data_IF_673594464571
#
_entry.id   IF_673594464571
#
_cell.length_a   1.000
_cell.length_b   1.000
_cell.length_c   1.000
_cell.angle_alpha   90.00
_cell.angle_beta   90.00
_cell.angle_gamma   90.00
#
_symmetry.space_group_name_H-M   'P 1'
#
loop_
_entity.id
_entity.type
_entity.pdbx_description
1 polymer ?
#
# COMPACT_ATOMS: atom_id res chain seq x y z
N UNK A 1 -17.90 3.52 0.77
CA UNK A 1 -17.86 5.00 0.68
C UNK A 1 -17.22 4.90 -0.97
N UNK A 2 -17.91 5.93 -1.79
CA UNK A 2 -17.49 6.40 -2.83
C UNK A 2 -17.18 7.87 -2.55
N UNK A 3 -16.02 8.58 -3.35
CA UNK A 3 -15.63 10.06 -3.34
C UNK A 3 -15.66 10.34 -4.78
N UNK A 4 -16.26 11.43 -4.74
CA UNK A 4 -16.63 12.25 -6.09
C UNK A 4 -15.81 13.31 -6.24
N UNK A 5 -14.31 13.49 -6.93
CA UNK A 5 -13.71 14.59 -6.69
C UNK A 5 -14.13 16.01 -7.72
N UNK A 6 -15.09 15.68 -8.42
CA UNK A 6 -15.68 17.32 -8.88
C UNK A 6 -16.49 17.77 -7.31
N UNK A 7 -17.06 17.21 -7.08
CA UNK A 7 -17.57 17.64 -6.16
C UNK A 7 -17.42 18.39 -4.88
N UNK A 8 -16.17 17.24 -4.50
CA UNK A 8 -15.82 16.97 -2.82
C UNK A 8 -16.54 16.34 -1.44
N UNK A 9 -17.60 15.63 -2.80
CA UNK A 9 -18.58 14.67 -1.46
C UNK A 9 -18.37 13.18 -1.49
N UNK A 10 -18.88 12.29 -0.58
CA UNK A 10 -18.85 11.15 -0.01
C UNK A 10 -19.89 10.75 -0.30
N UNK A 11 -20.22 9.62 -1.42
CA UNK A 11 -21.53 8.67 -0.94
C UNK A 11 -21.88 7.29 -0.43
N UNK A 12 -22.56 7.17 0.33
CA UNK A 12 -22.54 5.56 1.54
C UNK A 12 -23.21 4.79 0.34
N UNK A 13 -22.19 3.60 -0.12
CA UNK A 13 -22.49 2.71 -1.19
C UNK A 13 -22.81 1.20 0.13
N UNK A 14 -22.67 -0.19 -0.64
CA UNK A 14 -23.87 -1.25 0.19
C UNK A 14 -22.99 -1.29 0.97
N UNK A 15 -23.18 -2.00 2.37
CA UNK A 15 -21.87 -2.36 3.48
C UNK A 15 -20.98 -3.56 3.15
N UNK A 16 -20.39 -4.01 3.75
CA UNK A 16 -19.29 -4.51 3.84
C UNK A 16 -19.89 -5.94 4.47
N UNK A 17 -20.20 -6.96 3.76
CA UNK A 17 -20.76 -8.17 4.08
C UNK A 17 -20.11 -9.34 4.79
N UNK A 18 -19.12 -9.15 5.01
CA UNK A 18 -17.90 -10.14 5.82
C UNK A 18 -17.80 -9.55 7.20
N UNK A 19 -16.64 -10.00 8.05
CA UNK A 19 -16.32 -10.00 9.40
C UNK A 19 -15.48 -8.38 9.23
N UNK A 20 -16.12 -7.74 10.68
CA UNK A 20 -15.40 -6.75 10.82
C UNK A 20 -13.78 -6.77 10.66
N UNK A 21 -13.20 -6.08 9.91
CA UNK A 21 -11.84 -6.61 9.97
C UNK A 21 -10.50 -5.38 10.43
N UNK A 22 -9.35 -5.41 10.41
CA UNK A 22 -8.05 -4.64 10.24
C UNK A 22 -7.37 -5.17 9.39
N UNK A 23 -6.20 -4.25 9.14
CA UNK A 23 -5.25 -4.81 8.11
C UNK A 23 -5.37 -6.08 7.33
N UNK A 24 -6.62 -5.51 6.24
CA UNK A 24 -6.78 -6.43 5.51
C UNK A 24 -6.14 -5.45 4.10
N UNK A 25 -6.09 -6.23 2.96
CA UNK A 25 -5.95 -5.81 1.63
C UNK A 25 -7.17 -5.54 0.69
N UNK A 26 -6.83 -4.71 -0.22
CA UNK A 26 -7.34 -4.79 -1.53
C UNK A 26 -7.33 -4.31 -2.98
N UNK A 27 -7.45 -4.62 -3.98
CA UNK A 27 -6.94 -4.39 -5.18
C UNK A 27 -8.28 -4.21 -6.01
N UNK A 28 -8.45 -3.30 -7.21
CA UNK A 28 -9.28 -3.46 -8.29
C UNK A 28 -8.87 -4.03 -9.14
N UNK A 29 -9.80 -4.90 -10.13
CA UNK A 29 -9.69 -5.48 -11.60
C UNK A 29 -11.03 -6.04 -12.08
N UNK A 30 -10.80 -5.75 -13.80
CA UNK A 30 -12.03 -5.90 -14.33
C UNK A 30 -12.80 -4.76 -13.79
N UNK A 31 -12.44 -3.63 -13.63
CA UNK A 31 -13.87 -2.75 -13.18
C UNK A 31 -14.29 -2.81 -11.68
N UNK A 32 -14.02 -3.77 -11.21
CA UNK A 32 -14.40 -4.13 -9.47
C UNK A 32 -13.41 -3.80 -8.40
N UNK A 33 -14.15 -3.65 -7.43
CA UNK A 33 -12.91 -3.99 -6.01
C UNK A 33 -13.10 -5.02 -5.36
N UNK A 34 -11.67 -5.47 -4.65
CA UNK A 34 -11.71 -7.26 -4.29
C UNK A 34 -11.06 -6.13 -2.60
N UNK A 35 -11.51 -7.19 -2.20
CA UNK A 35 -11.50 -6.98 -0.25
C UNK A 35 -11.00 -8.02 0.47
N UNK A 36 -10.01 -8.30 0.94
CA UNK A 36 -9.68 -9.65 2.05
C UNK A 36 -8.85 -9.64 2.94
N UNK A 37 -8.40 -10.64 3.63
CA UNK A 37 -7.49 -11.35 4.54
C UNK A 37 -7.55 -10.60 5.63
N UNK A 38 -7.11 -9.94 6.70
CA UNK A 38 -6.72 -9.12 8.08
C UNK A 38 -6.51 -10.03 8.79
N UNK A 39 -7.44 -9.24 10.32
CA UNK A 39 -7.72 -9.75 11.15
C UNK A 39 -9.50 -9.39 11.99
N UNK A 40 -9.87 -10.25 12.56
CA UNK A 40 -11.22 -9.71 13.50
C UNK A 40 -10.62 -9.50 14.69
N UNK A 41 -11.61 -8.97 15.21
CA UNK A 41 -12.34 -8.50 16.95
C UNK A 41 -11.13 -9.37 17.71
N UNK A 42 -11.42 -10.77 17.46
CA UNK A 42 -10.40 -11.55 18.31
C UNK A 42 -9.32 -12.06 17.30
N UNK A 43 -8.66 -11.81 17.42
CA UNK A 43 -6.84 -11.57 16.44
C UNK A 43 -7.47 -12.84 15.42
N UNK A 44 -8.29 -13.16 14.67
CA UNK A 44 -8.57 -14.25 14.17
C UNK A 44 -8.07 -14.07 12.80
N UNK A 45 -6.76 -14.55 12.01
CA UNK A 45 -6.36 -14.28 11.02
C UNK A 45 -7.61 -14.63 9.96
N UNK A 46 -7.68 -14.14 8.57
CA UNK A 46 -8.68 -13.72 7.90
C UNK A 46 -8.01 -14.35 6.22
N UNK A 47 -8.67 -15.08 5.48
CA UNK A 47 -8.41 -15.58 4.50
C UNK A 47 -9.80 -15.10 3.13
N UNK A 48 -10.97 -15.09 3.54
CA UNK A 48 -11.98 -14.97 2.91
C UNK A 48 -11.84 -13.63 1.79
N UNK A 49 -12.24 -13.64 0.41
CA UNK A 49 -11.83 -12.83 -0.25
C UNK A 49 -13.61 -12.30 -1.27
N UNK A 50 -13.56 -11.14 -1.14
CA UNK A 50 -15.39 -10.82 -1.65
C UNK A 50 -14.62 -9.41 -2.80
N UNK A 51 -15.58 -9.68 -3.80
CA UNK A 51 -16.02 -8.98 -4.28
C UNK A 51 -16.91 -7.66 -4.72
N UNK A 52 -16.96 -6.38 -4.84
CA UNK A 52 -17.18 -5.34 -4.85
C UNK A 52 -18.03 -4.88 -6.19
N UNK A 53 -19.11 -5.12 -6.81
CA UNK A 53 -19.42 -4.58 -8.02
C UNK A 53 -20.17 -2.75 -8.26
N UNK A 54 -19.47 -1.76 -8.59
CA UNK A 54 -19.78 -0.62 -8.22
C UNK A 54 -21.20 -0.24 -9.24
N UNK A 55 -21.39 -1.36 -10.16
CA UNK A 55 -22.41 -1.10 -11.17
C UNK A 55 -24.18 -1.41 -10.54
N UNK A 56 -24.07 -2.10 -9.60
CA UNK A 56 -24.74 -2.83 -8.89
C UNK A 56 -24.71 -2.61 -7.58
N UNK A 57 -23.51 -1.68 -6.91
CA UNK A 57 -23.53 -1.69 -5.31
C UNK A 57 -23.99 -2.66 -4.51
N UNK A 58 -22.62 -3.82 -5.12
CA UNK A 58 -22.84 -5.15 -4.31
C UNK A 58 -21.86 -5.93 -3.88
N UNK A 59 -21.64 -6.39 -2.71
CA UNK A 59 -20.83 -7.62 -2.64
C UNK A 59 -21.05 -9.17 -2.73
N UNK A 60 -19.87 -10.04 -3.49
CA UNK A 60 -20.21 -11.64 -3.80
C UNK A 60 -19.10 -11.82 -2.81
N UNK A 61 -19.06 -13.01 -2.15
CA UNK A 61 -18.10 -13.56 -1.54
C UNK A 61 -17.51 -14.43 -2.77
N UNK A 62 -16.01 -14.23 -3.28
CA UNK A 62 -15.06 -15.02 -4.38
C UNK A 62 -14.67 -16.24 -3.27
N UNK A 63 -13.67 -17.03 -4.20
CA UNK A 63 -12.60 -17.89 -3.68
C UNK A 63 -12.28 -17.57 -2.13
N UNK A 64 -11.73 -18.71 -1.25
CA UNK A 64 -10.97 -17.93 -0.71
C UNK A 64 -9.12 -17.71 -1.07
N UNK A 65 -8.77 -17.00 -0.17
CA UNK A 65 -7.26 -16.60 -0.44
C UNK A 65 -6.21 -17.84 -0.95
N UNK A 66 -5.56 -18.26 -1.72
CA UNK A 66 -4.67 -19.08 -1.48
C UNK A 66 -4.00 -19.71 -0.64
N UNK A 67 -3.44 -18.73 0.08
CA UNK A 67 -2.34 -18.74 1.21
C UNK A 67 -2.82 -18.80 2.54
N UNK A 68 -1.88 -18.93 3.36
CA UNK A 68 -2.77 -18.92 4.81
C UNK A 68 -2.97 -17.19 4.77
N UNK A 69 -4.24 -17.97 5.85
CA UNK A 69 -4.31 -16.71 6.48
C UNK A 69 -3.73 -15.92 7.02
N UNK A 70 -3.78 -14.44 6.70
CA UNK A 70 -2.59 -13.19 7.25
C UNK A 70 -3.39 -11.89 6.88
N UNK A 71 -2.59 -10.97 7.99
CA UNK A 71 -2.97 -9.38 8.19
C UNK A 71 -1.34 -8.80 7.40
N UNK A 72 -1.77 -7.83 7.26
CA UNK A 72 -0.56 -6.85 7.01
C UNK A 72 0.36 -6.88 5.65
N UNK A 73 -0.60 -7.94 4.46
CA UNK A 73 0.09 -8.32 3.34
C UNK A 73 -0.19 -7.36 2.45
N UNK A 74 0.65 -7.09 1.15
CA UNK A 74 0.73 -6.18 0.05
C UNK A 74 -0.27 -6.59 -0.80
N UNK A 75 -0.81 -5.83 -1.69
CA UNK A 75 -2.04 -6.06 -2.42
C UNK A 75 -1.66 -4.90 -3.41
N UNK A 76 -1.69 -5.86 -5.15
CA UNK A 76 -1.90 -4.69 -6.61
C UNK A 76 -2.51 -5.61 -7.63
N UNK A 77 -2.37 -4.94 -8.50
CA UNK A 77 -3.16 -5.32 -10.05
C UNK A 77 -1.98 -4.93 -11.12
N UNK A 78 -2.21 -5.92 -11.61
CA UNK A 78 -1.32 -6.06 -13.14
C UNK A 78 -2.52 -6.84 -14.23
N UNK A 79 -2.64 -6.03 -15.32
CA UNK A 79 -3.33 -6.93 -16.39
C UNK A 79 -4.70 -7.90 -15.94
N UNK A 80 -5.51 -6.59 -15.14
CA UNK A 80 -6.88 -6.92 -14.83
C UNK A 80 -6.70 -8.50 -14.33
N UNK A 81 -5.54 -9.17 -13.09
CA UNK A 81 -5.26 -10.11 -12.45
C UNK A 81 -5.14 -9.23 -10.76
N UNK A 82 -5.56 -9.67 -9.69
CA UNK A 82 -4.93 -9.22 -8.16
C UNK A 82 -3.89 -9.81 -8.08
N UNK A 83 -3.18 -9.79 -7.45
CA UNK A 83 -2.04 -10.06 -6.29
C UNK A 83 -2.12 -9.93 -5.47
N UNK A 84 -1.78 -10.99 -4.46
CA UNK A 84 -1.50 -10.53 -2.82
C UNK A 84 -0.39 -10.99 -2.11
N UNK A 85 -0.01 -11.04 -1.53
CA UNK A 85 1.48 -11.53 -0.77
C UNK A 85 2.01 -10.52 0.58
N UNK A 86 3.25 -11.52 0.61
CA UNK A 86 4.24 -10.74 2.07
C UNK A 86 2.77 -10.78 3.37
N UNK A 87 3.33 -10.17 4.21
CA UNK A 87 2.31 -10.08 5.50
C UNK A 87 2.63 -10.99 6.66
N UNK A 88 1.75 -11.12 7.51
CA UNK A 88 1.98 -11.86 8.59
C UNK A 88 0.49 -12.91 9.37
N UNK A 89 1.49 -14.40 9.29
CA UNK A 89 0.18 -15.47 9.72
C UNK A 89 0.83 -16.25 11.53
N UNK A 90 1.83 -15.70 11.61
CA UNK A 90 2.71 -15.87 13.02
C UNK A 90 4.01 -16.21 12.34
N UNK A 91 3.74 -15.95 11.16
CA UNK A 91 5.80 -15.68 10.74
C UNK A 91 5.51 -14.71 9.62
N UNK A 92 6.36 -13.82 9.43
CA UNK A 92 6.53 -13.20 8.47
C UNK A 92 6.97 -13.94 7.40
N UNK A 93 6.12 -13.33 5.97
CA UNK A 93 5.98 -14.19 4.75
C UNK A 93 6.15 -13.34 3.75
N UNK A 94 6.73 -14.03 2.66
CA UNK A 94 7.26 -13.55 0.88
C UNK A 94 6.81 -14.36 -0.28
N UNK A 95 5.66 -15.36 0.01
CA UNK A 95 4.84 -15.75 -0.97
C UNK A 95 4.00 -14.65 -1.13
N UNK A 96 3.91 -14.90 -2.91
CA UNK A 96 2.73 -13.85 -3.31
C UNK A 96 1.70 -14.81 -4.79
N UNK A 97 0.44 -14.69 -4.43
CA UNK A 97 -0.48 -15.39 -5.22
C UNK A 97 -1.44 -14.27 -6.25
N UNK A 98 -1.18 -14.53 -7.55
CA UNK A 98 -2.59 -14.39 -8.24
C UNK A 98 -3.73 -14.78 -8.43
N UNK A 99 -4.47 -13.62 -8.49
CA UNK A 99 -5.89 -14.07 -8.20
C UNK A 99 -6.43 -13.47 -9.75
N UNK A 100 -7.35 -14.94 -10.48
CA UNK A 100 -7.69 -14.28 -11.80
C UNK A 100 -9.43 -14.39 -11.57
N UNK A 101 -10.20 -13.21 -11.50
CA UNK A 101 -11.49 -12.89 -11.99
C UNK A 101 -12.54 -13.82 -12.67
N UNK A 102 -11.54 -13.92 -13.71
CA UNK A 102 -12.70 -14.91 -14.77
C UNK A 102 -12.61 -16.10 -14.51
N UNK A 103 -11.52 -16.94 -14.00
CA UNK A 103 -11.59 -18.42 -13.18
C UNK A 103 -11.84 -18.63 -11.92
N UNK A 104 -12.21 -17.13 -11.11
CA UNK A 104 -12.09 -17.32 -9.89
C UNK A 104 -11.35 -17.93 -8.77
N UNK A 105 -10.18 -17.88 -9.11
CA UNK A 105 -8.70 -18.69 -9.14
C UNK A 105 -7.99 -17.92 -8.71
N UNK A 106 -7.31 -18.82 -7.25
CA UNK A 106 -6.18 -18.18 -6.62
C UNK A 106 -4.66 -19.18 -7.30
N UNK A 107 -3.69 -18.72 -7.75
CA UNK A 107 -2.19 -19.72 -8.70
C UNK A 107 -1.45 -18.85 -7.89
N UNK A 108 -0.28 -19.88 -7.39
CA UNK A 108 0.84 -19.19 -6.53
C UNK A 108 1.72 -18.62 -8.11
N UNK A 109 2.30 -16.94 -7.78
CA UNK A 109 3.10 -16.05 -8.52
C UNK A 109 4.85 -16.77 -7.87
N UNK A 110 5.46 -15.93 -8.24
CA UNK A 110 6.94 -15.79 -7.82
C UNK A 110 7.25 -15.10 -6.43
N UNK A 111 7.23 -16.01 -5.41
CA UNK A 111 7.87 -15.23 -4.24
C UNK A 111 8.87 -14.20 -4.19
N UNK A 112 8.52 -12.96 -3.60
CA UNK A 112 9.30 -11.90 -3.23
C UNK A 112 11.06 -12.65 -3.01
N UNK A 113 12.11 -12.23 -3.89
CA UNK A 113 13.02 -12.48 -3.52
C UNK A 113 13.91 -11.93 -2.63
N UNK A 114 13.65 -11.01 -2.39
CA UNK A 114 13.81 -9.96 -0.96
C UNK A 114 13.25 -11.09 0.60
N UNK A 115 13.94 -10.00 1.59
CA UNK A 115 13.45 -10.71 2.93
C UNK A 115 11.92 -10.76 2.46
N UNK A 116 11.38 -11.68 3.77
CA UNK A 116 10.10 -11.63 4.38
C UNK A 116 9.63 -10.43 5.01
N UNK A 117 8.41 -9.99 5.05
CA UNK A 117 8.05 -8.93 5.58
C UNK A 117 6.30 -9.01 5.50
N UNK A 118 5.74 -8.09 7.06
CA UNK A 118 4.67 -7.31 6.57
C UNK A 118 4.54 -6.10 7.05
N UNK A 119 3.60 -5.28 7.20
CA UNK A 119 3.39 -3.85 7.06
C UNK A 119 4.12 -3.02 5.43
N UNK A 120 4.65 -3.61 4.71
CA UNK A 120 5.21 -3.42 3.52
C UNK A 120 3.99 -2.37 3.02
N UNK A 121 4.57 -1.58 1.64
CA UNK A 121 3.52 -0.65 0.71
C UNK A 121 3.90 -1.49 -0.84
N UNK A 122 3.23 -1.47 -1.63
CA UNK A 122 3.09 -2.02 -2.72
C UNK A 122 1.94 -0.61 -4.01
N UNK A 123 3.16 -0.01 -5.39
CA UNK A 123 2.13 0.43 -6.15
C UNK A 123 2.43 -0.40 -7.35
N UNK A 124 1.91 0.03 -8.85
CA UNK A 124 1.90 -0.36 -9.80
C UNK A 124 2.53 1.09 -10.58
N UNK A 125 3.20 0.26 -11.39
CA UNK A 125 3.77 1.86 -12.84
C UNK A 125 4.32 0.92 -13.80
N UNK A 126 3.66 1.42 -15.02
CA UNK A 126 3.61 0.14 -16.56
C UNK A 126 3.67 -0.94 -16.49
N UNK A 127 2.80 -1.58 -16.23
CA UNK A 127 2.73 -2.91 -15.79
C UNK A 127 3.81 -3.57 -14.64
N UNK A 128 4.08 -3.20 -14.25
CA UNK A 128 5.39 -3.25 -13.30
C UNK A 128 5.25 -2.96 -11.45
N UNK A 129 4.89 -4.29 -10.60
CA UNK A 129 4.43 -3.41 -9.36
C UNK A 129 6.02 -3.52 -8.41
N UNK A 130 5.91 -2.69 -7.71
CA UNK A 130 7.01 -2.16 -6.76
C UNK A 130 6.72 -2.58 -5.51
N UNK A 131 7.24 -3.25 -4.60
CA UNK A 131 7.15 -3.32 -3.16
C UNK A 131 8.47 -2.56 -2.18
N UNK A 132 8.35 -1.60 -1.41
CA UNK A 132 9.21 -1.21 -0.56
C UNK A 132 9.02 -0.74 1.23
N UNK A 133 9.86 -1.08 1.59
CA UNK A 133 9.40 -0.64 3.45
C UNK A 133 9.17 -2.14 3.71
N UNK A 134 8.24 -1.54 4.70
CA UNK A 134 8.28 -2.90 5.78
C UNK A 134 9.24 -3.24 7.00
N UNK A 135 8.68 -4.23 7.87
CA UNK A 135 8.93 -4.65 9.07
C UNK A 135 9.35 -6.45 9.09
N UNK A 136 10.62 -6.85 9.23
CA UNK A 136 10.73 -8.46 9.71
C UNK A 136 11.25 -7.90 11.21
N UNK A 137 11.15 -9.25 11.48
CA UNK A 137 11.73 -9.27 13.24
C UNK A 137 12.15 -8.13 13.72
N UNK A 138 10.83 -7.01 13.90
CA UNK A 138 11.59 -5.85 14.40
C UNK A 138 12.78 -4.87 13.87
N UNK A 139 13.18 -5.62 12.00
CA UNK A 139 14.01 -4.26 11.47
C UNK A 139 13.46 -3.99 10.43
N UNK A 140 13.02 -2.50 10.38
CA UNK A 140 12.82 -1.87 8.64
C UNK A 140 13.89 -2.38 8.05
N UNK A 141 13.19 -2.56 6.53
CA UNK A 141 14.08 -3.03 5.52
C UNK A 141 14.54 -1.73 5.18
N UNK A 142 15.31 -1.60 4.26
CA UNK A 142 15.89 -1.20 3.17
C UNK A 142 15.49 -1.50 1.50
N UNK A 143 15.65 -2.74 1.52
CA UNK A 143 15.40 -3.25 -0.08
C UNK A 143 14.25 -2.95 -0.25
N UNK A 144 14.04 -2.84 -2.11
CA UNK A 144 13.38 -2.76 -3.12
C UNK A 144 13.07 -3.71 -4.36
N UNK A 145 12.12 -3.89 -4.68
CA UNK A 145 11.93 -4.78 -5.48
C UNK A 145 10.91 -4.63 -6.65
N UNK A 146 10.77 -4.97 -7.71
CA UNK A 146 10.38 -4.40 -9.20
C UNK A 146 9.80 -5.99 -9.34
N UNK A 147 8.45 -6.45 -10.02
CA UNK A 147 7.89 -7.63 -10.36
C UNK A 147 7.21 -7.52 -11.43
N UNK A 148 7.75 -8.02 -12.65
CA UNK A 148 7.51 -8.02 -13.83
C UNK A 148 6.28 -9.57 -13.97
N UNK A 149 5.23 -9.04 -14.53
CA UNK A 149 3.90 -10.56 -14.34
C UNK A 149 4.26 -11.09 -15.90
N UNK A 150 4.65 -10.84 -16.57
CA UNK A 150 5.15 -11.11 -18.01
C UNK A 150 5.75 -12.33 -18.09
N UNK A 151 7.19 -12.28 -16.88
CA UNK A 151 8.40 -12.75 -16.64
C UNK A 151 8.09 -13.62 -15.67
N UNK A 152 7.39 -13.86 -14.96
CA UNK A 152 6.91 -13.90 -13.58
C UNK A 152 7.97 -13.88 -12.34
N UNK A 153 9.20 -12.74 -12.33
CA UNK A 153 9.95 -12.79 -11.91
C UNK A 153 10.43 -11.41 -11.14
N UNK A 154 11.37 -11.06 -9.86
CA UNK A 154 11.43 -9.96 -8.94
C UNK A 154 12.96 -9.65 -9.44
N UNK A 155 13.03 -8.46 -9.94
CA UNK A 155 14.36 -7.71 -9.55
C UNK A 155 14.45 -6.70 -8.60
N UNK A 156 15.79 -6.48 -8.31
CA UNK A 156 16.29 -5.86 -6.59
C UNK A 156 16.77 -4.34 -7.55
N UNK A 157 16.05 -3.49 -6.98
CA UNK A 157 16.42 -1.77 -7.70
C UNK A 157 17.58 -1.29 -6.25
N UNK A 158 17.48 -0.50 -6.45
CA UNK A 158 18.57 0.45 -5.47
C UNK A 158 17.51 0.68 -4.09
N UNK A 159 18.83 0.16 -2.99
CA UNK A 159 17.93 0.62 -1.58
C UNK A 159 17.83 1.66 -1.47
N UNK A 160 16.81 1.79 -0.94
CA UNK A 160 15.75 2.79 0.14
C UNK A 160 16.52 4.13 0.09
N UNK A 161 17.60 3.42 1.05
CA UNK A 161 18.67 4.61 1.91
C UNK A 161 20.25 4.91 1.06
N UNK A 162 19.91 4.48 -0.07
CA UNK A 162 20.80 5.13 -1.43
C UNK A 162 20.31 5.70 -2.18
N UNK A 163 20.46 6.89 -1.88
CA UNK A 163 18.89 8.39 -2.48
C UNK A 163 20.01 8.27 -3.70
N UNK A 164 20.92 8.97 -3.79
CA UNK A 164 21.77 9.30 -5.24
C UNK A 164 22.66 9.16 -4.79
N UNK A 165 23.45 9.18 -6.01
CA UNK A 165 25.25 9.07 -6.06
C UNK A 165 26.13 10.52 -6.00
N UNK A 166 25.55 11.42 -5.56
CA UNK A 166 25.87 12.88 -5.85
C UNK A 166 25.80 13.25 -4.28
N UNK A 167 25.07 12.34 -2.96
CA UNK A 167 25.45 12.92 -1.58
C UNK A 167 24.60 12.01 -0.70
N UNK A 168 24.97 11.32 0.15
CA UNK A 168 24.08 10.55 1.05
C UNK A 168 24.60 11.84 2.40
N UNK A 169 23.75 12.45 2.67
CA UNK A 169 24.25 12.97 3.68
C UNK A 169 23.37 11.72 4.71
N UNK A 170 24.49 10.84 5.90
CA UNK A 170 24.13 9.98 6.60
C UNK A 170 22.80 9.79 7.29
N UNK A 171 22.46 11.25 7.07
CA UNK A 171 21.37 11.68 8.24
C UNK A 171 20.10 11.15 7.80
N UNK A 172 19.84 11.20 6.55
CA UNK A 172 18.68 10.30 6.21
C UNK A 172 18.18 9.73 5.77
N UNK A 173 19.52 8.36 6.01
CA UNK A 173 19.13 7.21 5.37
C UNK A 173 18.10 6.23 6.22
N UNK A 174 17.29 6.81 7.94
CA UNK A 174 16.43 5.85 8.47
C UNK A 174 15.69 6.66 8.33
N UNK A 175 15.12 7.70 7.80
CA UNK A 175 14.13 8.29 8.05
C UNK A 175 13.34 7.46 6.98
N UNK A 176 13.21 7.41 5.56
CA UNK A 176 12.33 6.64 4.73
C UNK A 176 12.02 5.11 5.16
N UNK A 177 13.15 4.44 5.51
CA UNK A 177 12.99 2.91 6.60
C UNK A 177 12.10 3.20 7.44
N UNK A 178 10.43 2.38 7.46
CA UNK A 178 9.33 2.73 7.89
C UNK A 178 8.76 1.19 7.49
N UNK A 179 6.86 1.34 8.07
CA UNK A 179 6.10 0.06 8.09
C UNK A 179 4.49 1.05 8.19
N UNK A 180 3.82 0.42 7.94
CA UNK A 180 2.32 1.31 7.82
C UNK A 180 2.58 2.37 7.37
N UNK A 181 3.51 2.75 6.46
CA UNK A 181 3.32 3.92 5.28
C UNK A 181 2.06 3.69 4.10
N UNK A 182 1.88 4.51 3.49
CA UNK A 182 1.05 5.15 2.26
C UNK A 182 2.34 5.15 1.40
N UNK A 183 1.69 4.50 -0.02
CA UNK A 183 2.13 5.08 -1.33
C UNK A 183 1.18 5.07 -2.10
N UNK A 184 1.24 6.25 -3.12
CA UNK A 184 0.58 6.27 -4.34
C UNK A 184 1.15 6.49 -5.62
N UNK A 185 0.63 6.64 -6.80
CA UNK A 185 1.54 7.40 -8.01
C UNK A 185 1.07 8.54 -8.75
N UNK A 186 1.58 9.32 -8.82
CA UNK A 186 1.07 10.45 -9.93
C UNK A 186 2.10 10.79 -11.05
N UNK A 187 1.86 11.08 -12.20
CA UNK A 187 2.24 10.41 -13.54
C UNK A 187 3.26 9.72 -13.16
N UNK A 188 4.79 9.89 -13.56
CA UNK A 188 5.87 8.92 -13.50
C UNK A 188 6.55 9.37 -11.64
N UNK A 189 6.21 9.51 -11.08
CA UNK A 189 6.45 9.51 -9.56
C UNK A 189 5.36 8.88 -8.59
N UNK A 190 6.18 7.66 -7.68
CA UNK A 190 5.61 7.72 -6.62
C UNK A 190 5.81 8.15 -4.98
N UNK A 191 4.94 8.42 -4.58
CA UNK A 191 4.92 8.88 -3.07
C UNK A 191 4.63 7.84 -2.06
N UNK A 192 5.50 8.08 -1.54
CA UNK A 192 5.58 7.57 0.14
C UNK A 192 5.28 8.34 1.63
N UNK A 193 4.36 8.44 2.03
CA UNK A 193 3.86 8.99 2.97
C UNK A 193 3.52 8.46 4.28
N UNK A 194 4.34 8.97 5.42
CA UNK A 194 4.07 8.87 6.77
C UNK A 194 3.90 7.18 7.51
N UNK A 195 3.44 6.82 8.15
CA UNK A 195 3.89 5.20 8.91
C UNK A 195 4.59 5.51 9.99
N UNK A 196 5.73 4.42 10.33
CA UNK A 196 5.83 4.59 11.41
C UNK A 196 7.46 4.04 11.48
N UNK A 197 8.17 4.52 12.62
CA UNK A 197 9.85 3.77 12.88
C UNK A 197 9.91 4.69 14.11
N UNK A 198 10.03 3.71 15.14
CA UNK A 198 10.68 3.90 16.62
C UNK A 198 9.14 5.41 17.25
N UNK A 199 8.20 5.29 16.42
CA UNK A 199 7.63 6.60 16.83
C UNK A 199 6.66 6.95 15.23
N UNK A 200 5.83 7.70 15.33
CA UNK A 200 4.89 7.93 13.91
C UNK A 200 5.88 9.04 12.93
N UNK A 201 5.25 8.83 11.67
CA UNK A 201 6.20 9.79 10.87
C UNK A 201 5.48 10.84 9.85
N UNK A 202 5.65 11.69 9.61
CA UNK A 202 5.23 12.55 9.05
C UNK A 202 5.77 13.10 7.28
N UNK A 203 7.17 12.59 7.44
CA UNK A 203 7.79 12.56 6.42
C UNK A 203 7.18 11.93 4.98
N UNK A 204 7.72 12.52 3.70
CA UNK A 204 7.23 11.98 2.22
C UNK A 204 8.28 12.35 1.10
N UNK A 205 8.26 10.92 0.47
CA UNK A 205 9.28 10.84 0.15
C UNK A 205 9.00 10.59 -1.50
N UNK A 206 9.26 11.18 -2.99
CA UNK A 206 9.40 11.20 -4.06
C UNK A 206 9.80 10.23 -4.97
N UNK A 207 9.51 9.08 -5.30
CA UNK A 207 9.93 8.23 -6.31
C UNK A 207 10.64 8.07 -7.67
N UNK A 208 11.93 8.98 -8.05
CA UNK A 208 11.70 8.73 -9.64
C UNK A 208 11.74 7.49 -9.96
N UNK A 209 10.96 6.78 -10.53
CA UNK A 209 10.84 5.40 -11.55
C UNK A 209 12.20 5.92 -12.61
N UNK A 210 11.90 6.43 -13.16
CA UNK A 210 13.18 6.81 -14.63
C UNK A 210 14.34 6.05 -14.27
N UNK A 211 15.06 6.97 -13.09
CA UNK A 211 15.96 7.16 -12.32
C UNK A 211 16.38 6.88 -11.13
N UNK A 212 15.17 5.67 -10.78
CA UNK A 212 15.65 4.68 -9.75
C UNK A 212 16.35 5.52 -8.15
N UNK A 213 15.93 6.87 -7.72
CA UNK A 213 16.23 7.76 -7.30
C UNK A 213 15.19 8.05 -6.14
N UNK A 214 15.50 8.37 -4.70
CA UNK A 214 14.33 8.83 -3.78
C UNK A 214 14.56 10.91 -3.49
N UNK A 215 13.51 11.69 -3.25
CA UNK A 215 13.64 12.91 -2.98
C UNK A 215 12.79 12.83 -1.43
N UNK A 216 13.41 13.16 -0.46
CA UNK A 216 12.70 14.04 0.92
C UNK A 216 11.47 15.40 -0.04
N UNK A 217 10.82 15.10 0.37
CA UNK A 217 9.39 16.48 -0.02
C UNK A 217 9.07 16.66 1.49
N UNK A 218 8.39 18.13 0.94
CA UNK A 218 7.86 19.03 2.15
C UNK A 218 6.89 17.54 3.12
N UNK A 219 6.85 17.62 4.43
CA UNK A 219 6.16 16.53 5.38
C UNK A 219 4.65 16.39 4.89
N UNK A 220 3.90 15.85 5.52
CA UNK A 220 2.52 15.81 5.85
C UNK A 220 1.99 16.52 6.67
N UNK A 221 1.37 17.60 5.92
CA UNK A 221 0.99 18.70 7.25
C UNK A 221 0.14 18.51 8.58
N UNK A 222 -0.66 17.10 7.91
CA UNK A 222 -1.79 16.52 8.87
C UNK A 222 -1.06 16.22 10.29
N UNK A 223 -1.93 16.23 11.10
CA UNK A 223 -1.68 15.33 12.13
C UNK A 223 -0.71 13.59 11.94
N UNK A 224 0.70 13.51 12.55
CA UNK A 224 0.98 12.75 12.14
C UNK A 224 0.30 11.41 12.31
N UNK A 225 0.57 10.36 11.03
CA UNK A 225 -0.09 9.13 11.40
C UNK A 225 0.43 7.84 10.81
N UNK A 226 -0.13 6.49 11.36
CA UNK A 226 0.42 5.92 10.30
C UNK A 226 -1.28 4.49 10.25
N UNK A 227 -1.16 3.73 9.07
CA UNK A 227 -2.32 2.97 8.63
C UNK A 227 -3.14 3.27 7.87
N UNK A 228 -2.76 4.49 7.15
CA UNK A 228 -3.86 5.62 5.97
C UNK A 228 -3.49 4.56 5.11
N UNK A 229 -4.57 5.06 3.93
CA UNK A 229 -5.16 4.66 2.63
C UNK A 229 -4.64 5.74 1.73
N UNK A 230 -4.11 5.63 1.11
CA UNK A 230 -4.12 6.84 -0.22
C UNK A 230 -4.97 6.07 -1.68
N UNK A 231 -4.95 6.48 -2.80
CA UNK A 231 -5.74 6.44 -4.17
C UNK A 231 -5.41 7.83 -4.25
N UNK A 232 -5.51 7.18 -6.09
CA UNK A 232 -5.20 8.32 -7.21
C UNK A 232 -5.86 8.66 -8.10
N UNK A 233 -6.64 10.02 -8.20
CA UNK A 233 -7.78 9.91 -9.14
C UNK A 233 -7.27 11.38 -10.48
N UNK A 234 -6.93 11.15 -11.48
CA UNK A 234 -6.85 12.23 -12.67
C UNK A 234 -6.17 12.92 -11.98
N UNK A 235 -4.08 12.31 -11.94
CA UNK A 235 -3.51 12.61 -11.56
C UNK A 235 -3.40 13.35 -10.29
N UNK A 236 -4.14 13.34 -9.19
CA UNK A 236 -4.31 13.82 -7.92
C UNK A 236 -4.26 12.64 -7.39
N UNK A 237 -3.19 12.93 -5.90
CA UNK A 237 -3.12 12.29 -4.68
C UNK A 237 -3.80 12.01 -3.65
N UNK A 238 -4.54 11.61 -2.88
CA UNK A 238 -5.18 11.95 -1.98
C UNK A 238 -4.79 10.68 -0.85
N UNK A 239 -4.57 11.07 0.38
CA UNK A 239 -4.37 10.42 1.53
C UNK A 239 -5.70 10.76 2.48
N UNK A 240 -6.09 9.90 3.08
CA UNK A 240 -7.25 9.78 4.11
C UNK A 240 -6.98 8.59 5.09
N UNK A 241 -7.64 9.12 6.10
CA UNK A 241 -8.05 7.91 7.18
C UNK A 241 -6.74 7.69 8.30
N UNK A 242 -6.56 6.71 8.21
CA UNK A 242 -4.89 6.41 9.23
C UNK A 242 -5.27 6.53 11.21
N UNK A 243 -4.04 6.30 11.90
CA UNK A 243 -4.20 6.78 13.16
C UNK A 243 -3.28 6.87 13.84
N UNK A 244 -3.13 7.74 15.37
CA UNK A 244 -2.23 7.55 16.20
C UNK A 244 -2.22 6.99 17.30
N UNK A 245 -1.76 7.26 18.02
CA UNK A 245 -1.96 6.45 19.48
C UNK A 245 -2.80 6.99 20.41
N UNK A 246 -3.51 8.08 20.06
CA UNK A 246 -4.71 8.67 20.39
C UNK A 246 -6.06 8.78 19.80
N UNK A 247 -5.88 8.81 18.58
CA UNK A 247 -6.72 9.22 17.75
C UNK A 247 -6.94 8.28 16.34
N UNK A 248 -7.92 8.36 15.54
CA UNK A 248 -8.62 7.90 14.72
C UNK A 248 -9.32 8.86 13.66
N UNK A 249 -8.03 8.82 12.30
CA UNK A 249 -8.65 10.14 11.45
C UNK A 249 -9.81 9.63 10.59
N UNK A 250 -10.80 10.31 10.05
CA UNK A 250 -11.58 10.47 9.05
C UNK A 250 -11.52 11.47 8.30
N UNK A 251 -10.53 12.56 7.84
CA UNK A 251 -10.40 13.32 7.55
C UNK A 251 -9.71 12.75 5.73
N UNK A 252 -9.31 13.70 4.65
CA UNK A 252 -9.13 13.61 3.85
C UNK A 252 -8.16 14.77 3.06
N UNK A 253 -7.32 14.49 2.65
CA UNK A 253 -6.23 15.50 2.40
C UNK A 253 -5.61 15.53 0.89
N UNK A 254 -5.67 16.35 -0.07
CA UNK A 254 -5.06 16.44 -1.38
C UNK A 254 -3.61 16.40 -0.92
N UNK A 255 -2.33 15.88 -1.65
CA UNK A 255 -1.07 15.80 -1.98
C UNK A 255 -0.72 16.91 -2.98
N UNK A 256 -0.02 17.49 -2.81
CA UNK A 256 0.70 18.81 -3.22
C UNK A 256 2.18 18.51 -3.64
N UNK A 257 2.65 17.57 -4.26
CA UNK A 257 4.33 17.71 -4.38
C UNK A 257 5.00 18.36 -4.27
N UNK A 258 4.94 19.90 -4.95
CA UNK A 258 5.54 21.10 -5.06
C UNK A 258 5.45 21.88 -3.81
N UNK A 259 4.41 21.71 -3.39
CA UNK A 259 3.68 22.41 -2.09
C UNK A 259 5.17 22.89 -1.07
N UNK A 260 5.24 23.98 -0.83
CA UNK A 260 5.96 24.71 -0.09
C UNK A 260 5.84 24.51 1.55
N UNK A 261 6.66 24.03 2.52
CA UNK A 261 6.05 24.15 3.75
C UNK A 261 5.82 25.48 4.32
N UNK A 262 4.99 25.09 5.26
CA UNK A 262 3.91 26.32 5.58
C UNK A 262 4.73 26.55 7.66
N UNK A 263 5.66 26.84 7.35
CA UNK A 263 6.36 26.78 9.12
C UNK A 263 5.09 28.01 10.24
N UNK A 264 4.30 28.40 9.64
CA UNK A 264 3.81 29.10 10.38
C UNK A 264 2.45 28.67 11.34
N UNK A 265 2.05 27.46 10.52
CA UNK A 265 1.04 26.73 11.62
C UNK A 265 1.32 25.73 13.47
N UNK A 266 2.23 26.32 13.98
CA UNK A 266 2.58 25.85 15.09
C UNK A 266 2.40 26.78 16.15
#
# INVERSE_FOLDING_TARGET
WSFDQATGTWLRMADFPGVARNSAVAFAADGKGYVGTGYDENDNKLKDFWEYNPSTNTWTRIADFGGTARYNAVAFSINNKGYVGTGYDGNYLKDMWKYDPVTNTWTQAASLTGSKRSEAVAFVHNDKAYIVTGLNNGTYLNDFWSYDAGTNSWTELRKINDVTDDSFDDDYDDNIKRSNATIFVMGDKAYLSSGSRSGIIASNWEYDIANDTWLEKTGFEGTAREGLLSFTVDNRGFIVTGNNSSYRFDDLWEFYPSAEQDDDDN
#
